data_IF_020525051156
#
_entry.id   IF_020525051156
#
_cell.length_a   1.000
_cell.length_b   1.000
_cell.length_c   1.000
_cell.angle_alpha   90.00
_cell.angle_beta   90.00
_cell.angle_gamma   90.00
#
_symmetry.space_group_name_H-M   'P 1'
#
loop_
_entity.id
_entity.type
_entity.pdbx_description
1 polymer ?
#
# COMPACT_ATOMS: atom_id res chain seq x y z
N UNK A 1 -13.70 -8.76 -3.60
CA UNK A 1 -12.65 -8.65 -3.70
C UNK A 1 -12.99 -6.68 -2.80
N UNK A 2 -12.21 -6.18 -3.55
CA UNK A 2 -12.88 -4.54 -3.32
C UNK A 2 -13.93 -4.23 -2.36
N UNK A 3 -14.62 -4.96 -2.03
CA UNK A 3 -15.57 -4.62 -0.73
C UNK A 3 -15.48 -5.41 0.46
N UNK A 4 -14.69 -6.76 0.10
CA UNK A 4 -13.83 -6.85 1.74
C UNK A 4 -12.84 -6.25 1.74
N UNK A 5 -11.58 -6.17 0.79
CA UNK A 5 -10.81 -5.12 1.53
C UNK A 5 -11.15 -3.24 1.49
N UNK A 6 -12.38 -3.43 1.43
CA UNK A 6 -13.21 -2.07 1.75
C UNK A 6 -12.85 -2.12 3.98
N UNK A 7 -13.96 -3.34 4.39
CA UNK A 7 -14.12 -3.34 5.79
C UNK A 7 -12.21 -3.48 5.98
N UNK A 8 -11.54 -4.00 5.53
CA UNK A 8 -10.43 -3.91 6.40
C UNK A 8 -9.67 -2.97 6.53
N UNK A 9 -9.98 -1.95 5.04
CA UNK A 9 -9.30 -0.83 5.18
C UNK A 9 -9.75 0.70 6.05
N UNK A 10 -11.21 0.24 6.55
CA UNK A 10 -11.53 1.32 7.47
C UNK A 10 -11.45 1.02 8.35
N UNK A 11 -10.89 -0.38 9.02
CA UNK A 11 -10.73 -0.67 10.38
C UNK A 11 -9.00 0.34 10.99
N UNK A 12 -8.13 0.48 10.03
CA UNK A 12 -7.08 0.56 10.04
C UNK A 12 -6.60 2.31 10.43
N UNK A 13 -7.77 2.97 9.46
CA UNK A 13 -6.98 4.42 9.55
C UNK A 13 -7.79 5.55 10.80
N UNK A 14 -7.72 4.63 11.99
CA UNK A 14 -8.49 5.34 13.35
C UNK A 14 -7.30 5.67 14.26
N UNK A 15 -5.99 5.51 14.36
CA UNK A 15 -5.53 6.43 15.18
C UNK A 15 -4.50 7.61 14.97
N UNK A 16 -4.21 9.00 15.41
CA UNK A 16 -3.83 10.04 15.20
C UNK A 16 -4.14 11.34 14.85
N UNK A 17 -4.20 12.23 16.33
CA UNK A 17 -3.74 13.61 16.45
C UNK A 17 -5.48 14.43 16.56
N UNK A 18 -5.29 14.84 17.91
CA UNK A 18 -6.15 16.09 18.02
C UNK A 18 -5.09 17.07 18.24
N UNK A 19 -5.54 18.26 17.30
CA UNK A 19 -5.07 19.26 18.02
C UNK A 19 -6.22 20.34 17.89
N UNK A 20 -6.03 20.91 19.08
CA UNK A 20 -6.82 21.78 19.84
C UNK A 20 -6.40 23.19 19.34
N UNK A 21 -7.46 24.39 18.77
CA UNK A 21 -7.51 25.36 18.75
C UNK A 21 -8.74 26.21 19.43
N UNK A 22 -8.72 27.15 20.32
CA UNK A 22 -9.99 27.85 20.81
C UNK A 22 -9.49 29.30 20.38
N UNK A 23 -11.08 29.03 19.39
CA UNK A 23 -11.27 30.83 19.20
C UNK A 23 -12.27 31.43 20.23
N UNK A 24 -12.64 32.30 20.89
CA UNK A 24 -13.63 32.32 21.87
C UNK A 24 -14.49 33.69 20.99
N UNK A 25 -15.86 33.11 19.97
CA UNK A 25 -17.04 33.70 19.54
C UNK A 25 -18.39 33.15 20.13
N UNK A 26 -18.80 34.56 20.42
CA UNK A 26 -20.48 34.19 21.48
C UNK A 26 -21.10 33.23 20.34
N UNK A 27 -21.29 32.12 20.42
CA UNK A 27 -22.19 31.02 20.36
C UNK A 27 -23.72 31.10 20.19
N UNK A 28 -24.50 31.42 19.25
CA UNK A 28 -25.79 31.64 19.26
C UNK A 28 -26.40 29.46 19.83
N UNK A 29 -27.50 29.57 20.61
CA UNK A 29 -27.48 28.33 20.86
C UNK A 29 -28.10 27.30 19.71
N UNK A 30 -27.78 27.61 18.35
CA UNK A 30 -28.19 26.69 16.81
C UNK A 30 -26.67 26.20 17.06
N UNK A 31 -25.43 27.09 16.99
CA UNK A 31 -24.40 27.18 16.80
C UNK A 31 -23.71 26.14 18.11
N UNK A 32 -24.42 26.16 19.08
CA UNK A 32 -24.08 25.31 20.35
C UNK A 32 -24.88 23.89 20.51
N UNK A 33 -25.68 23.65 20.10
CA UNK A 33 -26.50 22.47 19.18
C UNK A 33 -25.89 21.64 18.58
N UNK A 34 -25.43 22.37 17.35
CA UNK A 34 -24.63 22.12 16.16
C UNK A 34 -22.88 21.38 16.81
N UNK A 35 -22.41 21.84 17.45
CA UNK A 35 -21.28 21.56 17.98
C UNK A 35 -21.23 19.93 19.26
N UNK A 36 -22.41 20.42 19.90
CA UNK A 36 -22.62 19.21 20.52
C UNK A 36 -23.12 18.03 19.98
N UNK A 37 -24.03 18.18 19.12
CA UNK A 37 -24.19 16.67 17.83
C UNK A 37 -22.66 16.94 16.85
N UNK A 38 -22.50 17.26 16.77
CA UNK A 38 -20.77 17.35 15.62
C UNK A 38 -19.61 16.59 17.01
N UNK A 39 -19.47 16.87 17.83
CA UNK A 39 -18.40 16.19 18.88
C UNK A 39 -19.00 15.09 19.05
N UNK A 40 -20.41 14.56 19.46
CA UNK A 40 -20.89 13.20 19.63
C UNK A 40 -20.79 12.30 18.31
N UNK A 41 -21.13 12.73 16.81
CA UNK A 41 -20.89 12.22 16.14
C UNK A 41 -19.56 11.62 15.62
N UNK A 42 -18.61 12.56 15.46
CA UNK A 42 -17.31 12.36 15.47
C UNK A 42 -16.59 11.27 16.55
N UNK A 43 -17.42 11.46 17.59
CA UNK A 43 -16.88 10.53 18.65
C UNK A 43 -17.40 8.96 18.40
N UNK A 44 -18.36 8.67 17.76
CA UNK A 44 -18.87 7.72 17.52
C UNK A 44 -17.92 6.97 16.48
N UNK A 45 -17.97 7.96 15.27
CA UNK A 45 -17.15 7.54 14.39
C UNK A 45 -15.67 7.12 14.68
N UNK A 46 -14.97 7.97 15.69
CA UNK A 46 -13.59 7.91 15.64
C UNK A 46 -13.70 6.40 16.92
N UNK A 47 -14.55 6.24 17.16
CA UNK A 47 -14.85 4.83 18.14
C UNK A 47 -15.61 3.22 17.21
N UNK A 48 -15.05 3.47 16.09
CA UNK A 48 -15.69 2.63 14.86
C UNK A 48 -16.57 2.28 14.82
N UNK A 49 -17.90 3.05 15.45
CA UNK A 49 -19.02 3.29 15.25
C UNK A 49 -20.12 3.81 14.03
N UNK A 50 -19.56 3.72 13.21
CA UNK A 50 -19.99 4.60 11.94
C UNK A 50 -21.26 4.50 11.65
N UNK A 51 -21.78 3.47 11.52
CA UNK A 51 -23.26 3.05 11.31
C UNK A 51 -24.23 3.95 12.36
N UNK A 52 -23.53 3.52 13.53
CA UNK A 52 -24.36 4.55 14.67
C UNK A 52 -24.32 5.95 14.90
N UNK A 53 -23.02 6.21 14.24
CA UNK A 53 -22.66 7.77 13.82
C UNK A 53 -23.40 8.38 12.34
N UNK A 54 -24.05 7.62 11.54
CA UNK A 54 -24.63 7.84 10.54
C UNK A 54 -25.92 8.84 10.19
N UNK A 55 -26.88 8.44 11.23
CA UNK A 55 -28.31 9.31 11.28
C UNK A 55 -27.76 10.73 12.16
N UNK A 56 -26.85 11.01 12.78
CA UNK A 56 -26.26 12.31 13.44
C UNK A 56 -25.10 13.05 12.30
N UNK A 57 -24.28 12.23 11.46
CA UNK A 57 -24.04 13.01 10.26
C UNK A 57 -24.86 13.60 9.05
N UNK A 58 -25.98 12.58 9.09
CA UNK A 58 -26.71 13.31 7.90
C UNK A 58 -27.55 14.83 8.40
N UNK A 59 -27.64 14.58 9.70
CA UNK A 59 -28.26 15.82 10.40
C UNK A 59 -27.38 17.08 10.01
N UNK A 60 -26.28 16.38 10.25
CA UNK A 60 -25.57 17.43 10.72
C UNK A 60 -24.46 18.38 8.95
N UNK A 61 -24.89 17.67 8.15
CA UNK A 61 -24.34 17.94 7.14
C UNK A 61 -25.49 18.51 6.19
N UNK A 62 -26.98 18.29 6.64
CA UNK A 62 -28.35 19.34 6.44
C UNK A 62 -28.31 20.84 6.67
N UNK A 63 -27.57 20.83 8.21
CA UNK A 63 -27.13 22.00 9.14
C UNK A 63 -26.32 22.80 8.55
N UNK A 64 -25.10 22.31 8.10
CA UNK A 64 -23.86 22.70 7.61
C UNK A 64 -23.09 21.92 6.68
N UNK A 65 -23.39 22.05 5.51
CA UNK A 65 -23.06 21.20 4.43
C UNK A 65 -21.53 21.34 3.78
N UNK A 66 -20.90 22.76 4.41
CA UNK A 66 -19.69 22.81 4.21
C UNK A 66 -18.80 22.72 5.50
N UNK A 67 -19.03 21.45 6.38
CA UNK A 67 -18.23 20.95 7.36
C UNK A 67 -17.31 19.84 6.62
N UNK A 68 -16.35 20.34 6.06
CA UNK A 68 -15.59 19.38 5.44
C UNK A 68 -15.15 18.02 6.04
N UNK A 69 -15.40 17.85 7.30
CA UNK A 69 -14.58 16.61 8.15
C UNK A 69 -15.99 16.02 8.60
N UNK A 70 -17.44 16.46 8.69
CA UNK A 70 -18.15 15.71 8.87
C UNK A 70 -18.83 15.51 7.38
N UNK A 71 -18.41 15.77 6.40
CA UNK A 71 -18.51 15.29 4.69
C UNK A 71 -17.74 13.86 4.85
N UNK A 72 -16.87 14.16 5.23
CA UNK A 72 -15.15 12.91 4.74
C UNK A 72 -16.47 11.82 5.77
N UNK A 73 -15.97 11.81 7.19
CA UNK A 73 -16.89 11.64 8.22
C UNK A 73 -18.17 10.92 7.64
N UNK A 74 -19.16 11.21 7.19
CA UNK A 74 -20.39 10.68 5.93
C UNK A 74 -20.36 9.88 5.00
N UNK A 75 -19.61 10.47 4.47
CA UNK A 75 -18.64 9.49 3.01
C UNK A 75 -18.26 7.85 3.88
N UNK A 76 -17.08 8.13 4.63
CA UNK A 76 -16.69 6.73 4.96
C UNK A 76 -18.31 6.13 5.54
N UNK A 77 -18.67 6.63 6.57
CA UNK A 77 -19.97 5.75 6.92
C UNK A 77 -21.08 5.39 6.10
N UNK A 78 -21.32 5.89 4.73
CA UNK A 78 -21.80 5.86 3.77
C UNK A 78 -21.65 4.21 3.44
N UNK A 79 -19.85 4.58 2.72
CA UNK A 79 -19.29 3.74 2.51
C UNK A 79 -19.30 1.81 2.81
N UNK A 80 -19.58 2.55 4.78
CA UNK A 80 -18.96 1.20 5.46
C UNK A 80 -20.49 0.29 5.60
N UNK A 81 -22.14 0.88 5.16
CA UNK A 81 -23.34 0.80 5.42
C UNK A 81 -23.58 0.16 3.91
N UNK A 82 -22.87 0.51 2.76
CA UNK A 82 -23.14 0.12 1.50
C UNK A 82 -22.36 -1.37 1.62
N UNK A 83 -21.84 -1.89 2.12
CA UNK A 83 -20.89 -3.03 2.28
C UNK A 83 -21.54 -3.68 3.00
N UNK A 84 -22.95 -3.71 3.57
CA UNK A 84 -23.66 -4.18 4.74
C UNK A 84 -25.54 -4.77 3.86
N UNK A 85 -25.39 -4.12 2.92
CA UNK A 85 -26.62 -3.52 2.11
C UNK A 85 -26.46 -5.14 1.03
N UNK A 86 -27.87 -6.00 0.95
CA UNK A 86 -28.19 -6.80 -0.04
C UNK A 86 -28.23 -6.76 -1.27
N UNK A 87 -29.25 -5.67 -1.39
CA UNK A 87 -29.67 -4.58 -2.30
C UNK A 87 -28.47 -4.26 -3.15
N UNK A 88 -27.85 -4.43 -4.17
CA UNK A 88 -26.95 -3.80 -5.00
C UNK A 88 -26.92 -2.62 -5.55
N UNK A 89 -28.04 -2.48 -6.32
CA UNK A 89 -28.29 -0.78 -6.24
C UNK A 89 -28.54 0.23 -5.71
N UNK A 90 -29.26 -0.27 -4.24
CA UNK A 90 -28.91 0.45 -2.65
C UNK A 90 -28.18 0.97 -2.69
N UNK A 91 -26.88 -0.03 -2.55
CA UNK A 91 -25.38 0.33 -2.03
C UNK A 91 -24.79 0.89 -3.46
N UNK A 92 -25.00 0.56 -4.53
CA UNK A 92 -24.33 1.77 -5.39
C UNK A 92 -24.59 2.97 -5.41
N UNK A 93 -25.80 3.29 -4.62
CA UNK A 93 -26.33 4.82 -4.43
C UNK A 93 -25.74 5.44 -3.54
N UNK A 94 -25.54 4.79 -2.29
CA UNK A 94 -24.61 5.09 -1.04
C UNK A 94 -23.07 5.74 -1.58
N UNK A 95 -22.60 4.44 -2.20
CA UNK A 95 -21.14 4.55 -2.97
C UNK A 95 -21.12 5.69 -3.79
N UNK A 96 -22.27 6.23 -4.41
CA UNK A 96 -22.04 7.39 -5.53
C UNK A 96 -22.19 8.51 -4.84
N UNK A 97 -22.92 8.66 -3.53
CA UNK A 97 -23.38 9.70 -3.30
C UNK A 97 -22.02 9.83 -2.06
N UNK A 98 -21.37 8.94 -1.36
CA UNK A 98 -20.48 9.36 -0.58
C UNK A 98 -19.05 9.25 -1.59
N UNK A 99 -19.21 9.31 -3.02
CA UNK A 99 -17.85 9.98 -3.71
C UNK A 99 -18.36 10.92 -3.63
N UNK A 100 -19.39 11.85 -4.07
CA UNK A 100 -19.69 13.40 -3.90
C UNK A 100 -19.25 14.15 -2.66
N UNK A 101 -20.06 13.23 -1.51
CA UNK A 101 -19.20 14.48 -0.43
C UNK A 101 -17.42 14.27 -0.40
N UNK A 102 -16.91 13.11 -0.70
CA UNK A 102 -15.46 13.12 -0.73
C UNK A 102 -15.23 14.72 -1.69
N UNK A 103 -15.78 14.43 -2.67
CA UNK A 103 -14.98 15.44 -3.65
C UNK A 103 -15.76 17.19 -3.14
N UNK A 104 -16.74 17.15 -2.33
CA UNK A 104 -16.84 18.49 -1.77
C UNK A 104 -15.87 18.79 -0.54
N UNK A 105 -16.34 18.06 -0.10
CA UNK A 105 -15.26 17.92 1.23
C UNK A 105 -13.40 18.40 0.56
N UNK A 106 -13.09 17.66 -0.04
CA UNK A 106 -11.66 17.99 -0.45
C UNK A 106 -11.72 19.72 -1.73
N UNK A 107 -12.98 20.47 -2.19
CA UNK A 107 -13.63 21.40 -2.87
C UNK A 107 -13.42 22.39 -1.42
N UNK A 108 -14.15 22.23 -0.12
CA UNK A 108 -13.84 23.09 0.71
C UNK A 108 -12.23 22.95 1.00
N UNK A 109 -10.91 22.30 1.29
CA UNK A 109 -9.70 22.49 1.33
C UNK A 109 -9.63 21.00 1.98
N UNK A 110 -10.19 20.21 2.36
CA UNK A 110 -10.23 18.70 3.26
C UNK A 110 -9.09 18.00 2.35
N UNK A 111 -8.24 18.35 3.10
CA UNK A 111 -6.97 17.72 2.29
C UNK A 111 -6.44 15.88 3.54
N UNK A 112 -6.79 15.13 4.47
CA UNK A 112 -7.06 14.38 5.30
C UNK A 112 -6.43 12.96 4.38
N UNK A 113 -5.97 12.37 5.18
CA UNK A 113 -5.19 10.95 4.90
C UNK A 113 -6.51 10.16 4.57
N UNK A 114 -7.72 10.11 5.01
CA UNK A 114 -9.20 9.98 5.05
C UNK A 114 -9.77 9.96 3.99
N UNK A 115 -9.64 11.81 3.55
CA UNK A 115 -10.56 11.95 2.28
C UNK A 115 -9.66 11.51 1.32
N UNK A 116 -8.48 11.61 1.24
CA UNK A 116 -7.73 10.92 -0.26
C UNK A 116 -7.40 9.45 -0.45
N UNK A 117 -7.62 8.49 0.71
CA UNK A 117 -7.76 7.06 0.74
C UNK A 117 -9.64 6.68 -0.22
N UNK A 118 -10.74 7.75 0.57
CA UNK A 118 -11.85 7.71 -0.05
C UNK A 118 -11.82 7.94 -1.29
N UNK A 119 -11.19 9.32 -1.69
CA UNK A 119 -11.12 9.64 -3.32
C UNK A 119 -10.59 8.12 -4.38
N UNK A 120 -9.32 7.91 -3.87
CA UNK A 120 -9.22 6.82 -4.58
C UNK A 120 -9.35 5.38 -4.67
N UNK A 121 -10.19 5.23 -3.41
CA UNK A 121 -11.03 3.78 -3.38
C UNK A 121 -12.37 3.88 -4.73
N UNK A 122 -12.95 5.29 -4.05
CA UNK A 122 -14.14 5.72 -4.77
C UNK A 122 -14.31 6.02 -5.96
N UNK A 123 -13.14 6.55 -6.43
CA UNK A 123 -12.84 6.39 -8.30
C UNK A 123 -12.19 5.32 -8.86
N UNK A 124 -12.16 4.18 -8.28
CA UNK A 124 -11.56 2.90 -8.92
C UNK A 124 -13.05 1.84 -8.84
N UNK A 125 -13.90 2.75 -8.41
CA UNK A 125 -15.63 1.77 -8.60
C UNK A 125 -15.76 2.17 -9.66
N UNK A 126 -16.72 1.42 -10.40
CA UNK A 126 -17.43 1.86 -11.86
C UNK A 126 -18.82 2.60 -11.47
N UNK A 127 -19.13 3.02 -12.34
CA UNK A 127 -20.06 4.46 -12.19
C UNK A 127 -21.58 4.09 -11.48
N UNK A 128 -21.57 2.85 -11.81
CA UNK A 128 -22.74 2.02 -10.89
C UNK A 128 -22.50 1.17 -9.41
N UNK A 129 -21.38 1.92 -8.87
CA UNK A 129 -20.79 1.32 -7.80
C UNK A 129 -20.93 0.06 -7.58
N UNK A 130 -20.87 -1.54 -8.28
CA UNK A 130 -20.88 -2.65 -8.13
C UNK A 130 -19.94 -2.59 -8.67
N UNK A 131 -19.10 -3.90 -8.22
CA UNK A 131 -17.72 -4.33 -8.98
C UNK A 131 -18.28 -5.40 -9.82
N UNK A 132 -17.87 -4.81 -11.12
CA UNK A 132 -17.95 -5.22 -12.32
C UNK A 132 -17.12 -6.25 -12.46
N UNK A 133 -17.38 -7.58 -12.62
CA UNK A 133 -16.19 -8.65 -13.00
C UNK A 133 -16.30 -8.75 -14.24
N UNK A 134 -17.28 -8.43 -15.28
CA UNK A 134 -17.18 -8.42 -16.74
C UNK A 134 -18.11 -7.92 -17.04
N UNK A 135 -17.92 -7.12 -18.96
CA UNK A 135 -19.05 -6.49 -19.27
C UNK A 135 -19.77 -7.50 -20.18
N UNK A 136 -19.32 -8.48 -19.93
CA UNK A 136 -20.43 -9.51 -20.44
C UNK A 136 -21.59 -9.78 -19.17
N UNK A 137 -22.87 -9.85 -19.65
CA UNK A 137 -23.94 -9.96 -18.63
C UNK A 137 -23.88 -11.56 -18.55
N UNK A 138 -24.27 -12.10 -18.72
CA UNK A 138 -23.88 -13.43 -18.56
C UNK A 138 -23.10 -14.14 -17.46
N UNK A 139 -21.16 -13.28 -17.51
CA UNK A 139 -20.71 -13.75 -16.74
C UNK A 139 -20.34 -12.70 -15.51
N UNK A 140 -21.43 -11.84 -16.10
CA UNK A 140 -21.57 -11.21 -14.54
C UNK A 140 -23.01 -11.22 -13.18
N UNK A 141 -23.52 -11.86 -14.50
CA UNK A 141 -24.91 -12.46 -13.55
C UNK A 141 -24.25 -13.68 -12.83
N UNK A 142 -23.13 -14.42 -13.41
CA UNK A 142 -22.37 -15.81 -12.95
C UNK A 142 -21.49 -15.31 -11.58
N UNK A 143 -20.54 -14.52 -12.02
CA UNK A 143 -20.13 -14.08 -10.85
C UNK A 143 -20.71 -13.70 -9.80
N UNK A 144 -21.93 -13.13 -9.96
CA UNK A 144 -22.78 -11.81 -8.51
C UNK A 144 -23.09 -13.52 -7.60
N UNK A 145 -23.83 -14.66 -8.56
CA UNK A 145 -24.30 -15.67 -7.93
C UNK A 145 -23.46 -16.77 -7.39
N UNK A 146 -21.97 -16.45 -8.31
CA UNK A 146 -20.84 -17.52 -7.01
C UNK A 146 -20.25 -16.57 -6.00
N UNK A 147 -20.43 -15.13 -5.68
CA UNK A 147 -20.30 -14.58 -4.46
C UNK A 147 -21.30 -14.43 -3.50
N UNK A 148 -22.69 -14.73 -3.99
CA UNK A 148 -23.86 -14.77 -3.19
C UNK A 148 -24.06 -16.20 -2.58
N UNK A 149 -23.73 -17.42 -3.26
CA UNK A 149 -23.31 -18.60 -2.75
C UNK A 149 -22.02 -18.84 -1.77
N UNK A 150 -20.80 -18.13 -2.30
CA UNK A 150 -19.60 -18.33 -1.52
C UNK A 150 -20.06 -17.54 0.21
N UNK A 151 -20.54 -16.26 0.34
CA UNK A 151 -20.98 -16.02 1.07
C UNK A 151 -21.82 -16.59 2.33
N UNK A 152 -22.94 -17.50 1.37
CA UNK A 152 -23.58 -18.65 2.39
C UNK A 152 -22.62 -19.70 2.74
N UNK A 153 -21.70 -20.05 2.04
CA UNK A 153 -20.72 -20.83 2.36
C UNK A 153 -21.20 -22.32 1.44
N UNK A 154 -21.98 -22.39 0.65
CA UNK A 154 -22.35 -23.24 -0.43
C UNK A 154 -21.44 -23.17 -1.48
N UNK A 155 -20.33 -23.54 -0.95
CA UNK A 155 -19.09 -23.36 -1.95
C UNK A 155 -19.26 -24.03 -3.17
N UNK A 156 -20.56 -25.37 -3.01
CA UNK A 156 -20.42 -26.34 -4.40
C UNK A 156 -21.23 -25.45 -5.62
N UNK A 157 -22.28 -24.52 -5.05
CA UNK A 157 -22.99 -23.55 -5.81
C UNK A 157 -22.11 -22.48 -6.31
N UNK A 158 -21.55 -22.11 -5.45
CA UNK A 158 -20.11 -21.07 -5.77
C UNK A 158 -19.24 -21.01 -6.93
N UNK A 159 -18.36 -22.34 -6.90
CA UNK A 159 -17.74 -23.40 -8.20
C UNK A 159 -18.75 -23.30 -9.12
N UNK A 160 -19.42 -23.96 -9.18
CA UNK A 160 -20.39 -24.24 -10.85
C UNK A 160 -20.82 -22.94 -10.98
N UNK A 161 -21.25 -21.67 -10.26
CA UNK A 161 -21.56 -20.52 -10.97
C UNK A 161 -19.50 -20.11 -11.12
N UNK A 162 -19.05 -19.78 -11.00
CA UNK A 162 -17.38 -19.34 -11.51
C UNK A 162 -16.76 -20.23 -12.59
N UNK A 163 -17.50 -21.72 -12.82
CA UNK A 163 -16.87 -22.46 -14.05
C UNK A 163 -18.06 -22.17 -14.83
N UNK A 164 -19.16 -21.46 -14.44
CA UNK A 164 -20.02 -20.87 -15.78
C UNK A 164 -19.09 -19.75 -16.14
N UNK A 165 -19.17 -18.83 -15.44
CA UNK A 165 -18.37 -17.84 -16.05
C UNK A 165 -16.96 -17.74 -16.56
N UNK A 166 -16.47 -19.10 -15.84
CA UNK A 166 -15.15 -19.64 -16.79
C UNK A 166 -15.06 -20.24 -18.08
N UNK A 167 -16.17 -20.72 -18.27
CA UNK A 167 -16.71 -21.44 -19.85
C UNK A 167 -16.79 -20.04 -20.66
N UNK A 168 -17.25 -18.91 -20.07
CA UNK A 168 -18.01 -17.91 -21.31
C UNK A 168 -16.67 -16.81 -21.37
N UNK A 169 -16.06 -16.41 -20.66
CA UNK A 169 -14.56 -16.06 -20.22
C UNK A 169 -13.76 -16.40 -19.41
N UNK A 170 -12.67 -17.83 -20.01
CA UNK A 170 -11.59 -18.73 -19.61
C UNK A 170 -10.74 -17.44 -19.07
N UNK A 171 -10.34 -16.13 -19.48
CA UNK A 171 -9.74 -15.41 -19.10
C UNK A 171 -9.83 -14.26 -18.05
N UNK A 172 -11.35 -14.21 -17.12
CA UNK A 172 -11.71 -13.21 -15.93
C UNK A 172 -10.71 -13.89 -15.03
N UNK A 173 -10.01 -12.52 -14.25
CA UNK A 173 -9.05 -13.37 -13.43
C UNK A 173 -10.07 -13.21 -12.21
N UNK A 174 -10.91 -12.56 -11.93
CA UNK A 174 -11.97 -12.45 -10.66
C UNK A 174 -12.39 -14.47 -10.76
N UNK A 175 -12.93 -14.63 -11.30
CA UNK A 175 -13.34 -16.04 -11.35
C UNK A 175 -12.37 -17.24 -11.00
N UNK A 176 -11.39 -17.13 -11.95
CA UNK A 176 -9.91 -17.71 -11.19
C UNK A 176 -9.72 -17.62 -10.56
N UNK A 177 -9.40 -16.48 -9.56
CA UNK A 177 -8.88 -16.14 -8.09
C UNK A 177 -10.16 -16.51 -7.41
N UNK A 178 -11.36 -16.36 -7.39
CA UNK A 178 -12.58 -16.50 -6.55
C UNK A 178 -12.41 -18.47 -6.29
N UNK A 179 -12.46 -18.99 -7.83
CA UNK A 179 -12.37 -20.67 -7.64
C UNK A 179 -10.86 -21.26 -6.72
N UNK A 180 -10.24 -20.65 -6.89
CA UNK A 180 -9.43 -20.53 -5.64
C UNK A 180 -9.44 -20.30 -3.84
N UNK A 181 -9.81 -19.21 -4.06
CA UNK A 181 -10.80 -18.85 -2.75
C UNK A 181 -11.68 -20.25 -2.33
N UNK A 182 -12.32 -20.52 -3.04
CA UNK A 182 -13.30 -21.32 -2.93
C UNK A 182 -12.79 -22.85 -2.12
N UNK A 183 -11.64 -23.59 -2.91
CA UNK A 183 -11.28 -24.77 -2.78
C UNK A 183 -10.70 -24.01 -1.47
N UNK A 184 -9.66 -23.38 -1.54
CA UNK A 184 -8.86 -23.22 -0.05
C UNK A 184 -9.52 -22.71 1.35
N UNK A 185 -11.25 -22.87 1.08
CA UNK A 185 -11.96 -22.67 2.38
C UNK A 185 -12.44 -24.00 2.65
N UNK A 186 -12.57 -24.99 1.24
CA UNK A 186 -12.95 -26.31 1.36
C UNK A 186 -11.66 -27.47 2.16
N UNK A 187 -10.22 -26.48 1.80
CA UNK A 187 -9.35 -27.04 2.44
C UNK A 187 -8.91 -28.30 1.61
N UNK A 188 -8.88 -27.95 0.62
CA UNK A 188 -8.58 -28.21 -0.54
C UNK A 188 -7.32 -27.72 -1.46
N UNK A 189 -5.91 -27.51 -0.82
CA UNK A 189 -4.80 -26.25 -0.94
C UNK A 189 -4.25 -26.92 -2.21
N UNK A 190 -3.91 -28.25 -2.69
CA UNK A 190 -3.88 -28.16 -4.27
C UNK A 190 -4.28 -28.29 -5.33
N UNK A 191 -5.83 -27.61 -5.28
CA UNK A 191 -6.35 -27.58 -6.26
C UNK A 191 -6.14 -25.73 -6.10
N UNK A 192 -6.59 -25.75 -5.26
CA UNK A 192 -6.48 -23.45 -4.32
C UNK A 192 -5.17 -23.09 -4.89
N UNK A 193 -3.76 -24.00 -4.83
CA UNK A 193 -2.75 -23.58 -5.30
C UNK A 193 -2.65 -23.51 -7.28
N UNK A 194 -2.77 -24.57 -7.66
CA UNK A 194 -3.47 -24.64 -9.04
C UNK A 194 -4.19 -23.23 -9.64
N UNK A 195 -5.41 -23.12 -8.87
CA UNK A 195 -5.66 -21.60 -8.78
C UNK A 195 -5.29 -20.54 -9.05
N UNK A 196 -4.40 -20.04 -8.12
CA UNK A 196 -4.27 -19.03 -8.08
C UNK A 196 -2.63 -19.12 -8.60
N UNK A 197 -2.31 -20.18 -9.04
CA UNK A 197 -0.89 -20.07 -10.22
C UNK A 197 -1.41 -19.79 -11.28
N UNK A 198 -2.38 -19.82 -11.47
CA UNK A 198 -3.23 -19.53 -12.86
C UNK A 198 -3.60 -18.18 -12.72
N UNK A 199 -4.23 -17.30 -11.68
CA UNK A 199 -4.26 -16.70 -11.50
C UNK A 199 -3.36 -15.31 -11.48
N UNK A 200 -1.80 -15.92 -11.35
CA UNK A 200 -0.87 -15.06 -11.32
C UNK A 200 -0.43 -15.07 -12.80
N UNK A 201 -0.53 -16.58 -13.54
CA UNK A 201 -0.28 -16.41 -14.87
C UNK A 201 -0.69 -15.13 -15.63
N UNK A 202 -2.55 -15.06 -15.41
CA UNK A 202 -3.20 -13.98 -15.97
C UNK A 202 -2.73 -12.98 -15.75
N UNK A 203 -2.23 -12.05 -14.65
CA UNK A 203 -1.70 -11.33 -14.36
C UNK A 203 -0.73 -11.35 -13.11
N UNK A 204 0.43 -11.56 -13.43
CA UNK A 204 1.29 -10.99 -12.31
C UNK A 204 1.55 -9.81 -11.37
N UNK A 205 0.92 -9.10 -11.86
CA UNK A 205 1.24 -7.09 -11.34
C UNK A 205 -0.11 -7.32 -10.41
N UNK A 206 -1.12 -8.21 -10.16
CA UNK A 206 -1.95 -8.52 -8.93
C UNK A 206 -1.49 -9.01 -7.51
N UNK A 207 -1.23 -7.93 -6.58
CA UNK A 207 -0.80 -8.73 -5.50
C UNK A 207 -1.85 -10.03 -4.91
N UNK A 208 -2.89 -9.66 -5.37
CA UNK A 208 -3.87 -10.71 -4.52
C UNK A 208 -3.84 -12.01 -4.55
N UNK A 209 -3.57 -12.95 -5.69
CA UNK A 209 -3.34 -14.04 -6.21
C UNK A 209 -2.14 -14.47 -5.19
N UNK A 210 -0.64 -13.39 -5.62
CA UNK A 210 0.35 -14.42 -4.73
C UNK A 210 0.28 -14.20 -3.17
N UNK A 211 -0.36 -12.99 -2.69
CA UNK A 211 -0.66 -12.93 -1.13
C UNK A 211 -1.46 -14.12 -0.24
N UNK A 212 -2.64 -14.10 -1.39
CA UNK A 212 -3.67 -15.90 -0.67
C UNK A 212 -3.07 -17.10 -1.14
N UNK A 213 -2.29 -16.92 -2.43
CA UNK A 213 -1.06 -18.36 -1.86
C UNK A 213 0.09 -18.34 -1.08
N UNK A 214 0.11 -17.38 -0.64
CA UNK A 214 1.26 -17.28 0.72
C UNK A 214 0.53 -17.56 1.60
N UNK A 215 -0.57 -16.56 2.32
CA UNK A 215 -1.41 -17.55 3.23
C UNK A 215 -1.79 -18.66 3.40
N UNK A 216 -2.16 -19.34 2.01
CA UNK A 216 -2.59 -21.11 1.87
C UNK A 216 -1.27 -21.92 2.22
N UNK A 217 -0.02 -21.61 1.55
CA UNK A 217 0.96 -22.12 2.08
C UNK A 217 2.17 -21.95 3.45
N UNK A 218 1.30 -20.90 4.24
CA UNK A 218 1.61 -20.66 5.91
C UNK A 218 0.10 -21.58 6.44
N UNK A 219 -0.42 -21.70 5.80
CA UNK A 219 -1.52 -22.82 6.41
C UNK A 219 -1.16 -24.56 6.25
N UNK A 220 0.10 -25.04 5.41
CA UNK A 220 0.55 -26.06 4.88
C UNK A 220 2.10 -25.72 5.68
N UNK A 221 2.48 -25.16 6.27
CA UNK A 221 3.71 -25.17 7.27
C UNK A 221 4.96 -24.86 6.08
N UNK A 222 4.65 -24.25 4.65
CA UNK A 222 5.80 -24.07 3.88
C UNK A 222 6.13 -22.56 3.80
N UNK A 223 6.85 -22.53 4.55
CA UNK A 223 6.77 -20.88 5.29
C UNK A 223 7.89 -20.28 4.09
N UNK A 224 9.12 -21.01 3.10
CA UNK A 224 9.75 -20.97 2.44
C UNK A 224 8.88 -20.36 1.36
N UNK A 225 8.01 -20.78 0.91
CA UNK A 225 7.35 -20.68 -0.55
C UNK A 225 6.25 -19.51 -0.27
N UNK A 226 5.73 -19.59 1.02
CA UNK A 226 4.97 -18.25 1.43
C UNK A 226 5.85 -17.30 1.36
N UNK A 227 7.28 -17.21 1.74
CA UNK A 227 7.99 -16.22 1.65
C UNK A 227 8.16 -15.55 0.53
N UNK A 228 8.35 -16.65 -0.56
CA UNK A 228 8.37 -15.89 -1.60
C UNK A 228 7.52 -15.21 -2.43
N UNK A 229 6.12 -16.39 -2.33
CA UNK A 229 4.81 -15.64 -3.21
C UNK A 229 4.60 -14.17 -2.10
N UNK A 230 4.72 -14.13 -1.14
CA UNK A 230 4.82 -12.56 -0.19
C UNK A 230 6.04 -11.35 -1.00
N UNK A 231 7.26 -11.86 -1.23
CA UNK A 231 8.15 -10.93 -2.32
C UNK A 231 6.96 -10.70 -3.36
N UNK A 232 6.91 -11.40 -4.31
CA UNK A 232 6.45 -11.51 -5.56
C UNK A 232 5.19 -10.70 -5.39
N UNK A 233 4.56 -10.50 -3.98
CA UNK A 233 3.18 -9.42 -3.87
C UNK A 233 3.60 -8.33 -3.71
N UNK A 234 4.80 -7.86 -2.96
CA UNK A 234 5.27 -7.02 -2.86
C UNK A 234 5.78 -5.94 -4.06
N UNK A 235 6.44 -7.06 -4.76
CA UNK A 235 6.83 -6.46 -6.18
C UNK A 235 5.86 -6.15 -7.03
N UNK A 236 4.57 -6.81 -6.78
CA UNK A 236 3.47 -6.58 -7.32
C UNK A 236 2.73 -5.47 -7.50
N UNK A 237 2.73 -5.09 -5.99
CA UNK A 237 1.82 -3.53 -5.74
C UNK A 237 3.03 -3.61 -4.79
N UNK A 238 3.38 -2.61 -4.67
CA UNK A 238 5.01 -2.03 -3.60
C UNK A 238 4.58 -0.91 -2.36
N UNK A 239 3.65 0.05 -3.11
CA UNK A 239 2.65 0.76 -1.97
C UNK A 239 1.61 0.53 -1.35
N UNK A 240 1.19 -1.24 -1.39
CA UNK A 240 0.13 -1.40 -0.72
C UNK A 240 0.70 -2.23 0.60
N UNK A 241 -0.24 -1.60 1.49
CA UNK A 241 -0.29 -1.57 3.13
C UNK A 241 -0.58 -3.38 3.54
N UNK A 242 -1.46 -3.25 2.65
CA UNK A 242 -2.06 -4.90 3.06
C UNK A 242 -0.79 -6.09 2.71
N UNK A 243 -0.22 -5.90 1.99
CA UNK A 243 1.08 -6.96 1.46
C UNK A 243 1.90 -6.70 2.87
N UNK A 244 2.35 -5.51 2.61
CA UNK A 244 3.22 -5.10 3.99
C UNK A 244 2.85 -5.82 5.17
N UNK A 245 1.83 -5.55 5.55
CA UNK A 245 1.05 -6.10 6.75
C UNK A 245 1.20 -7.45 7.14
N UNK A 246 1.10 -8.14 6.10
CA UNK A 246 0.75 -9.49 5.98
C UNK A 246 2.02 -10.29 5.77
N UNK A 247 3.29 -9.74 5.28
CA UNK A 247 4.65 -10.06 5.34
C UNK A 247 5.14 -9.58 6.54
N UNK A 248 4.86 -8.58 7.34
CA UNK A 248 5.16 -8.47 8.86
C UNK A 248 4.32 -9.47 9.74
N UNK A 249 3.24 -9.97 9.13
CA UNK A 249 2.88 -10.88 10.04
C UNK A 249 3.62 -12.48 9.91
N UNK A 250 3.79 -12.93 8.58
CA UNK A 250 4.77 -14.39 8.25
C UNK A 250 6.17 -13.96 8.87
N UNK A 251 6.88 -12.52 9.14
CA UNK A 251 8.18 -13.00 10.07
C UNK A 251 7.89 -13.08 11.47
N UNK A 252 6.55 -12.50 11.78
CA UNK A 252 6.76 -12.34 13.51
C UNK A 252 6.50 -14.40 13.41
N UNK A 253 5.05 -14.96 12.84
CA UNK A 253 5.26 -16.34 12.84
C UNK A 253 6.83 -16.79 12.83
N UNK A 254 7.27 -16.35 11.94
CA UNK A 254 8.83 -17.20 12.22
C UNK A 254 9.89 -16.50 12.93
N UNK A 255 9.73 -15.76 13.49
CA UNK A 255 10.95 -15.06 14.74
C UNK A 255 12.10 -14.75 13.98
N UNK A 256 11.58 -14.07 12.91
CA UNK A 256 12.50 -13.06 11.86
C UNK A 256 11.93 -11.70 12.13
N UNK A 257 12.96 -10.49 11.49
CA UNK A 257 12.62 -9.35 11.23
C UNK A 257 13.21 -8.99 9.75
N UNK A 258 12.29 -7.84 9.54
CA UNK A 258 12.16 -7.67 8.13
C UNK A 258 13.24 -6.48 8.85
N UNK A 259 13.82 -6.13 7.22
CA UNK A 259 15.11 -5.38 7.32
C UNK A 259 14.35 -3.65 6.55
N UNK A 260 14.04 -3.09 7.54
CA UNK A 260 12.72 -2.07 7.51
C UNK A 260 13.80 -0.87 6.76
N UNK A 261 14.87 -0.51 7.34
CA UNK A 261 15.85 -0.07 6.97
C UNK A 261 15.73 0.42 5.34
N UNK A 262 15.82 -0.90 4.44
CA UNK A 262 15.96 -0.96 3.19
C UNK A 262 14.61 -0.60 2.56
N UNK A 263 13.20 -1.09 3.21
CA UNK A 263 11.97 -0.92 2.55
C UNK A 263 11.24 0.49 2.59
N UNK A 264 12.12 1.64 3.58
CA UNK A 264 11.19 2.73 3.59
C UNK A 264 9.58 2.57 4.88
N UNK A 265 10.16 1.38 5.39
CA UNK A 265 9.05 1.20 5.95
C UNK A 265 9.21 1.30 7.78
N UNK A 266 8.38 2.08 8.49
CA UNK A 266 8.26 2.62 9.25
C UNK A 266 8.24 0.78 10.63
N UNK A 267 8.99 0.65 11.94
CA UNK A 267 9.06 -0.82 12.44
C UNK A 267 7.65 -0.43 13.16
N UNK A 268 6.84 0.56 13.17
CA UNK A 268 5.42 0.60 13.77
C UNK A 268 4.32 0.52 12.36
N UNK A 269 3.68 -0.45 11.69
CA UNK A 269 2.66 -1.03 10.37
C UNK A 269 1.63 0.26 10.90
N UNK A 270 1.34 0.78 11.95
CA UNK A 270 0.35 2.34 11.92
C UNK A 270 0.82 3.42 11.76
N UNK A 271 2.47 3.65 11.75
CA UNK A 271 2.97 5.03 11.63
C UNK A 271 2.62 5.19 10.41
N UNK A 272 2.28 6.43 9.92
CA UNK A 272 2.24 7.39 8.72
C UNK A 272 3.49 7.12 8.23
N UNK A 273 3.66 7.06 6.71
CA UNK A 273 4.94 7.36 6.19
C UNK A 273 5.21 8.73 6.38
N UNK A 274 6.44 9.11 7.21
CA UNK A 274 6.88 10.40 6.90
C UNK A 274 7.49 10.59 6.02
N UNK A 275 7.17 11.57 4.71
CA UNK A 275 7.84 12.00 4.08
C UNK A 275 9.66 12.60 4.09
N UNK A 276 10.09 12.03 4.69
CA UNK A 276 11.28 11.61 5.22
C UNK A 276 11.95 11.53 4.01
N UNK A 277 12.66 12.04 3.31
CA UNK A 277 13.72 11.78 2.73
C UNK A 277 14.88 11.23 2.96
N UNK A 278 15.91 9.79 2.78
CA UNK A 278 16.77 9.11 3.14
C UNK A 278 17.82 10.61 3.20
N UNK A 279 17.73 11.17 2.20
CA UNK A 279 18.54 12.29 2.02
C UNK A 279 18.33 13.43 3.21
N UNK A 280 17.26 13.57 4.09
CA UNK A 280 17.42 14.35 5.00
C UNK A 280 18.22 14.10 6.40
N UNK A 281 19.16 13.20 5.26
CA UNK A 281 20.49 13.10 6.64
C UNK A 281 21.08 14.61 6.83
N UNK A 282 20.68 15.18 7.75
CA UNK A 282 21.45 16.63 7.87
C UNK A 282 22.77 16.27 8.38
N UNK A 283 23.40 16.09 7.09
CA UNK A 283 24.89 16.01 7.55
C UNK A 283 25.21 17.19 8.67
N UNK A 284 25.74 16.19 9.96
CA UNK A 284 26.04 17.26 10.91
C UNK A 284 27.08 18.01 10.47
N UNK A 285 26.94 19.67 10.71
CA UNK A 285 27.55 20.98 10.43
C UNK A 285 28.94 20.75 10.87
N UNK A 286 29.54 19.56 10.60
CA UNK A 286 31.25 19.53 10.94
C UNK A 286 31.73 18.17 9.72
N UNK A 287 31.30 17.93 9.10
CA UNK A 287 31.48 17.03 8.23
C UNK A 287 33.13 17.40 7.45
N UNK A 288 34.03 16.45 7.38
CA UNK A 288 35.31 16.70 6.93
C UNK A 288 35.27 17.24 5.81
N UNK A 289 35.61 17.70 5.19
CA UNK A 289 35.81 18.46 3.41
C UNK A 289 35.35 17.30 2.60
N UNK A 290 35.74 16.56 3.01
CA UNK A 290 35.67 15.27 1.67
C UNK A 290 34.43 14.79 1.64
N UNK A 291 33.99 14.67 2.47
CA UNK A 291 32.36 14.31 2.29
C UNK A 291 31.49 14.88 1.47
N UNK A 292 31.43 16.55 1.74
CA UNK A 292 30.90 17.45 1.22
C UNK A 292 31.37 17.23 -0.16
N UNK A 293 32.28 16.54 -0.95
CA UNK A 293 31.98 16.85 -2.12
C UNK A 293 30.89 15.90 -2.66
N UNK A 294 31.10 14.50 -1.93
CA UNK A 294 30.25 13.87 -2.62
C UNK A 294 28.64 14.21 -2.39
N UNK A 295 28.36 14.81 -0.99
CA UNK A 295 27.34 15.87 -1.08
C UNK A 295 27.15 16.84 -2.36
N UNK A 296 27.97 17.32 -2.80
CA UNK A 296 27.78 18.66 -4.06
C UNK A 296 27.48 17.73 -5.33
N UNK A 297 28.48 16.37 -5.31
CA UNK A 297 28.20 15.67 -6.81
C UNK A 297 26.41 15.76 -6.50
N UNK A 298 26.27 14.64 -5.36
CA UNK A 298 24.63 14.57 -5.82
C UNK A 298 23.89 15.82 -5.94
N UNK A 299 23.95 16.81 -5.18
CA UNK A 299 23.06 17.96 -5.38
C UNK A 299 23.35 18.98 -6.74
N UNK A 300 24.26 18.42 -7.40
CA UNK A 300 24.60 19.26 -8.50
C UNK A 300 23.38 18.70 -10.08
N UNK A 301 24.03 17.02 -9.66
CA UNK A 301 22.67 16.10 -10.65
C UNK A 301 21.58 16.72 -10.22
N UNK A 302 20.62 16.64 -9.11
CA UNK A 302 20.03 17.27 -8.71
C UNK A 302 19.04 19.10 -9.54
N UNK A 303 20.12 19.53 -9.19
CA UNK A 303 20.01 20.83 -9.91
C UNK A 303 19.86 20.99 -11.42
N UNK A 304 20.58 20.14 -12.15
CA UNK A 304 20.49 19.45 -13.68
C UNK A 304 18.90 19.32 -13.98
N UNK A 305 19.18 18.42 -13.32
CA UNK A 305 17.87 18.03 -13.70
C UNK A 305 16.50 18.62 -13.52
N UNK A 306 16.30 19.45 -12.57
CA UNK A 306 15.26 19.81 -11.69
C UNK A 306 15.66 22.08 -12.65
N UNK A 307 16.57 22.55 -12.49
CA UNK A 307 16.43 23.44 -13.02
C UNK A 307 17.45 24.10 -14.13
N UNK A 308 18.49 22.96 -14.73
CA UNK A 308 18.57 23.28 -15.77
C UNK A 308 18.68 22.61 -16.91
N UNK A 309 17.33 21.98 -17.51
CA UNK A 309 16.27 21.28 -18.61
C UNK A 309 16.55 19.93 -18.32
N UNK A 310 17.44 19.02 -17.59
CA UNK A 310 17.86 17.65 -17.83
C UNK A 310 16.47 16.98 -18.13
N UNK A 311 15.35 16.95 -16.73
CA UNK A 311 14.33 16.63 -17.21
C UNK A 311 13.13 16.91 -18.15
N UNK A 312 13.21 17.64 -18.70
CA UNK A 312 12.59 17.84 -19.84
C UNK A 312 13.19 17.34 -21.29
N UNK A 313 14.16 16.89 -20.99
CA UNK A 313 15.08 16.43 -22.05
C UNK A 313 14.79 14.89 -21.86
N UNK A 314 14.78 14.34 -20.69
CA UNK A 314 14.46 13.13 -20.41
C UNK A 314 13.18 12.16 -20.45
N UNK A 315 12.17 13.45 -20.25
CA UNK A 315 10.77 13.18 -20.17
C UNK A 315 10.23 14.46 -21.25
N UNK A 316 10.76 14.39 -22.44
CA UNK A 316 9.82 15.43 -23.34
C UNK A 316 8.40 15.72 -23.04
N UNK A 317 7.49 14.47 -22.92
CA UNK A 317 6.55 14.68 -23.15
C UNK A 317 5.77 15.16 -21.43
N UNK A 318 6.30 15.06 -20.36
CA UNK A 318 5.36 15.55 -19.13
C UNK A 318 6.19 17.18 -18.97
N UNK A 319 4.76 17.63 -19.01
CA UNK A 319 4.81 19.74 -18.94
C UNK A 319 5.32 20.01 -17.66
N UNK A 320 5.00 19.01 -16.65
CA UNK A 320 5.64 19.54 -15.07
C UNK A 320 6.65 18.98 -14.69
N UNK A 321 7.66 19.44 -13.84
CA UNK A 321 8.91 18.72 -13.09
C UNK A 321 8.21 17.63 -12.04
N UNK A 322 8.67 16.60 -12.04
CA UNK A 322 8.58 15.77 -10.57
C UNK A 322 10.08 15.07 -10.80
N UNK A 323 10.58 14.71 -9.31
CA UNK A 323 11.35 14.24 -8.98
C UNK A 323 10.92 12.69 -9.63
N UNK A 324 12.09 12.12 -10.22
CA UNK A 324 12.06 10.49 -11.03
C UNK A 324 13.06 9.57 -10.38
N UNK A 325 13.15 8.62 -11.01
CA UNK A 325 13.75 7.25 -10.52
C UNK A 325 15.29 7.40 -11.23
N UNK A 326 15.03 8.03 -12.37
CA UNK A 326 16.32 7.86 -13.50
C UNK A 326 17.36 9.50 -12.89
N UNK A 327 16.50 10.38 -12.33
CA UNK A 327 17.23 11.86 -11.63
C UNK A 327 17.86 11.28 -10.16
N UNK A 328 17.05 10.42 -9.56
CA UNK A 328 17.66 9.97 -8.18
C UNK A 328 18.97 8.95 -8.14
N UNK A 329 18.80 8.27 -9.21
CA UNK A 329 19.72 6.75 -9.05
C UNK A 329 21.08 7.36 -9.64
N UNK A 330 20.45 8.66 -10.60
CA UNK A 330 21.95 9.37 -11.02
C UNK A 330 22.38 10.13 -9.91
N UNK A 331 21.76 10.86 -9.07
CA UNK A 331 22.39 11.46 -8.08
C UNK A 331 23.21 10.85 -7.14
N UNK A 332 22.55 9.54 -6.41
CA UNK A 332 23.08 8.67 -5.94
C UNK A 332 24.03 7.79 -6.64
N UNK A 333 24.34 7.68 -7.83
CA UNK A 333 25.88 7.04 -8.43
C UNK A 333 26.84 8.26 -8.20
N UNK A 334 26.60 9.67 -8.57
CA UNK A 334 27.68 10.72 -8.59
C UNK A 334 28.12 10.73 -7.24
N UNK A 335 27.68 10.78 -6.13
CA UNK A 335 27.68 10.70 -4.63
C UNK A 335 28.56 9.39 -4.35
N UNK A 336 28.39 8.51 -5.01
CA UNK A 336 29.07 6.93 -4.73
C UNK A 336 30.25 7.26 -5.51
N UNK A 337 30.44 7.90 -6.64
CA UNK A 337 31.30 7.65 -7.71
C UNK A 337 32.86 8.56 -6.68
N UNK A 338 31.90 9.62 -5.96
CA UNK A 338 33.18 10.49 -5.26
C UNK A 338 33.81 9.42 -3.65
N UNK A 339 32.60 8.69 -3.25
CA UNK A 339 32.93 8.04 -2.30
C UNK A 339 34.34 6.56 -2.56
N UNK A 340 33.89 6.26 -3.70
CA UNK A 340 34.61 5.22 -4.43
C UNK A 340 36.35 5.36 -4.57
N UNK A 341 35.97 7.19 -5.03
CA UNK A 341 37.81 7.52 -4.97
C UNK A 341 38.51 8.21 -3.88
N UNK A 342 37.50 8.34 -2.84
CA UNK A 342 37.97 8.35 -1.50
C UNK A 342 38.29 7.51 -0.84
N UNK A 343 37.82 6.06 -0.61
CA UNK A 343 38.33 4.83 -0.44
C UNK A 343 39.87 4.62 -0.61
N UNK A 344 41.03 5.25 -1.28
CA UNK A 344 41.85 5.19 -1.40
C UNK A 344 43.05 5.78 -0.20
N UNK A 345 42.07 6.70 0.26
CA UNK A 345 42.73 7.51 1.37
C UNK A 345 42.31 7.03 2.89
N UNK A 346 43.64 6.69 3.76
CA UNK A 346 42.94 5.92 4.80
C UNK A 346 42.30 6.41 5.52
N UNK A 347 42.09 7.71 5.95
CA UNK A 347 41.38 8.61 6.66
C UNK A 347 40.18 8.39 6.28
N UNK A 348 39.86 8.64 4.85
CA UNK A 348 38.63 8.94 4.47
C UNK A 348 37.84 7.72 4.42
N UNK A 349 38.45 6.57 4.38
CA UNK A 349 37.86 4.89 4.40
C UNK A 349 37.47 4.40 5.66
N UNK A 350 38.52 5.28 6.77
CA UNK A 350 37.59 5.18 7.79
C UNK A 350 36.11 5.34 8.56
N UNK A 351 36.02 6.93 7.92
CA UNK A 351 34.87 7.96 7.72
C UNK A 351 33.83 7.16 7.17
N UNK A 352 33.96 6.64 6.30
CA UNK A 352 32.72 5.73 5.22
C UNK A 352 32.44 4.47 5.97
N UNK A 353 33.51 3.72 6.39
CA UNK A 353 32.96 2.65 7.37
C UNK A 353 32.47 2.79 8.49
N UNK A 354 32.58 3.92 9.10
CA UNK A 354 31.55 4.77 10.10
C UNK A 354 30.37 4.80 10.11
N UNK A 355 29.85 5.62 8.55
CA UNK A 355 28.47 5.83 8.70
C UNK A 355 27.84 4.58 7.97
N UNK A 356 26.80 4.09 8.68
CA UNK A 356 26.12 3.20 7.77
C UNK A 356 25.53 3.05 6.95
N UNK A 357 24.87 4.16 6.42
CA UNK A 357 23.67 4.72 5.30
C UNK A 357 24.98 4.75 3.92
N UNK A 358 26.50 5.65 4.29
CA UNK A 358 27.18 5.26 3.07
C UNK A 358 27.51 3.73 2.69
N UNK A 359 27.55 3.43 3.71
CA UNK A 359 28.36 1.52 3.67
C UNK A 359 27.26 1.36 2.73
N UNK A 360 25.69 1.46 3.17
CA UNK A 360 24.49 1.10 2.95
C UNK A 360 25.03 1.14 1.09
N UNK A 361 25.00 2.31 0.47
CA UNK A 361 24.71 3.14 -0.54
C UNK A 361 25.54 1.96 -1.27
N UNK A 362 26.94 2.14 -1.14
CA UNK A 362 27.91 1.12 -1.86
C UNK A 362 27.72 -0.08 -2.15
N UNK A 363 27.54 -0.81 -0.75
CA UNK A 363 26.82 -2.34 -1.15
C UNK A 363 25.89 -2.47 -1.94
N UNK A 364 24.89 -1.47 -1.94
CA UNK A 364 23.41 -1.76 -3.12
C UNK A 364 23.84 -1.10 -4.52
N UNK A 365 25.05 -0.51 -4.36
CA UNK A 365 25.48 -0.08 -5.95
C UNK A 365 26.29 -1.32 -6.39
N UNK A 366 27.01 -1.97 -5.22
CA UNK A 366 28.07 -3.08 -5.74
C UNK A 366 27.26 -4.67 -5.92
N UNK A 367 26.01 -4.32 -5.72
CA UNK A 367 24.88 -5.86 -5.92
C UNK A 367 23.98 -5.01 -7.36
N UNK A 368 24.25 -4.19 -8.16
CA UNK A 368 23.30 -3.63 -8.84
C UNK A 368 21.75 -3.63 -8.73
N UNK A 369 21.43 -3.09 -7.47
CA UNK A 369 20.08 -2.80 -6.86
C UNK A 369 20.15 -1.54 -5.99
N UNK A 370 20.55 -0.68 -6.76
CA UNK A 370 20.14 1.14 -6.42
C UNK A 370 18.79 1.50 -6.46
N UNK A 371 18.43 0.92 -8.07
CA UNK A 371 16.73 1.41 -8.10
C UNK A 371 16.00 1.24 -7.78
N UNK A 372 16.26 -0.57 -7.15
CA UNK A 372 15.22 -1.34 -6.43
C UNK A 372 15.09 -0.62 -5.32
N UNK A 373 16.06 -0.50 -4.55
CA UNK A 373 16.14 0.49 -3.23
C UNK A 373 15.42 1.92 -3.37
N UNK A 374 15.96 2.14 -4.06
CA UNK A 374 15.13 4.09 -4.42
C UNK A 374 13.60 4.08 -4.73
N UNK A 375 13.10 2.77 -5.78
CA UNK A 375 11.67 2.95 -5.68
C UNK A 375 11.27 2.25 -4.04
N UNK A 376 11.71 1.00 -3.27
CA UNK A 376 11.08 0.55 -1.82
C UNK A 376 11.04 1.59 -0.80
N UNK A 377 12.09 2.40 -0.84
CA UNK A 377 12.74 3.35 0.20
C UNK A 377 11.82 4.62 0.22
N UNK A 378 11.91 4.99 -1.05
CA UNK A 378 11.61 6.82 -1.16
C UNK A 378 10.69 6.83 -1.77
N UNK A 379 9.10 6.52 -0.67
CA UNK A 379 7.77 7.30 -1.07
C UNK A 379 7.57 8.16 -1.80
N UNK A 380 8.19 8.56 -2.76
CA UNK A 380 7.74 9.82 -3.59
C UNK A 380 6.82 9.87 -4.40
N UNK A 381 5.58 10.47 -4.70
CA UNK A 381 4.71 10.43 -5.79
C UNK A 381 5.07 10.38 -7.38
N UNK A 382 6.46 10.77 -7.81
CA UNK A 382 7.12 11.41 -8.84
C UNK A 382 7.77 9.90 -9.27
N UNK A 383 9.27 9.45 -8.38
CA UNK A 383 9.32 8.26 -8.61
C UNK A 383 8.30 7.29 -8.36
N UNK A 384 7.52 7.02 -7.74
CA UNK A 384 6.34 5.74 -7.84
C UNK A 384 5.66 5.42 -9.51
N UNK A 385 5.16 7.28 -10.14
CA UNK A 385 5.29 6.77 -11.51
C UNK A 385 5.92 5.85 -12.44
N UNK A 386 7.35 6.12 -11.52
CA UNK A 386 8.15 5.18 -12.58
C UNK A 386 8.42 3.57 -12.66
N UNK A 387 7.51 2.98 -11.29
CA UNK A 387 7.79 1.80 -10.86
C UNK A 387 6.76 0.84 -12.00
N UNK A 388 5.97 1.14 -12.41
CA UNK A 388 5.50 -0.17 -13.31
C UNK A 388 6.17 -0.61 -14.68
N UNK A 389 6.46 1.02 -15.41
CA UNK A 389 7.93 0.50 -16.33
C UNK A 389 9.22 0.08 -15.91
N UNK A 390 9.70 -0.01 -14.93
CA UNK A 390 10.91 -0.10 -14.26
C UNK A 390 10.74 -1.79 -14.10
N UNK A 391 9.07 -2.28 -13.27
CA UNK A 391 9.16 -3.30 -13.11
C UNK A 391 9.13 -4.02 -14.32
N UNK A 392 8.02 -3.76 -15.08
CA UNK A 392 8.05 -4.30 -16.54
C UNK A 392 9.26 -5.13 -17.11
N UNK A 393 10.78 -4.53 -16.86
CA UNK A 393 11.62 -4.92 -17.54
C UNK A 393 13.00 -5.36 -16.24
N UNK A 394 12.19 -5.20 -15.47
CA UNK A 394 13.47 -5.33 -14.18
C UNK A 394 12.76 -5.96 -13.01
N UNK A 395 11.91 -6.68 -13.21
CA UNK A 395 11.40 -7.96 -12.32
C UNK A 395 11.92 -8.47 -11.37
N UNK A 396 13.20 -9.05 -11.48
CA UNK A 396 14.20 -10.21 -11.50
C UNK A 396 14.85 -9.29 -10.27
N UNK A 397 15.19 -8.06 -10.72
CA UNK A 397 15.69 -6.96 -9.87
C UNK A 397 15.19 -6.66 -8.20
N UNK A 398 14.22 -6.39 -9.31
CA UNK A 398 13.30 -6.03 -7.39
C UNK A 398 12.76 -6.93 -6.41
N UNK A 399 12.64 -8.48 -7.38
CA UNK A 399 12.52 -9.79 -6.20
C UNK A 399 13.73 -10.05 -5.58
N UNK A 400 15.46 -9.90 -6.04
CA UNK A 400 16.64 -9.98 -6.06
C UNK A 400 16.90 -8.88 -4.75
N UNK A 401 16.43 -7.62 -5.19
CA UNK A 401 16.35 -6.76 -3.74
C UNK A 401 15.03 -7.28 -2.78
N UNK A 402 14.41 -7.62 -2.70
CA UNK A 402 13.64 -8.19 -1.58
C UNK A 402 14.15 -9.16 -0.82
N UNK A 403 14.38 -9.86 -1.50
CA UNK A 403 15.07 -11.11 -0.97
C UNK A 403 16.55 -10.87 -0.26
N UNK A 404 17.30 -10.23 -0.72
CA UNK A 404 18.57 -10.35 -0.27
C UNK A 404 19.24 -8.97 0.91
N UNK A 405 18.17 -8.04 0.85
CA UNK A 405 17.97 -7.15 1.61
C UNK A 405 16.77 -6.85 2.11
N UNK A 406 15.63 -6.92 1.83
CA UNK A 406 14.35 -7.03 2.94
C UNK A 406 14.15 -7.66 3.86
N UNK A 407 13.98 -8.92 3.22
CA UNK A 407 13.03 -10.07 4.02
C UNK A 407 14.42 -11.06 4.17
N UNK A 408 14.30 -11.65 5.21
CA UNK A 408 15.17 -12.30 5.51
C UNK A 408 14.77 -13.89 5.34
N UNK A 409 15.56 -14.92 5.16
CA UNK A 409 15.08 -16.56 4.90
C UNK A 409 14.31 -16.98 6.29
N UNK A 410 13.30 -17.34 5.73
CA UNK A 410 12.70 -18.36 6.96
C UNK A 410 13.79 -19.12 7.98
N UNK A 411 14.04 -19.30 8.87
CA UNK A 411 15.04 -20.28 9.91
C UNK A 411 14.83 -21.32 9.48
N UNK A 412 15.66 -22.09 9.24
CA UNK A 412 15.50 -24.04 8.99
C UNK A 412 15.05 -24.58 10.38
N UNK A 413 14.18 -25.20 9.93
CA UNK A 413 13.41 -26.08 11.05
C UNK A 413 14.46 -26.99 11.88
N UNK A 414 15.24 -27.38 11.64
CA UNK A 414 16.68 -27.70 12.49
C UNK A 414 17.33 -26.63 13.08
N UNK A 415 17.58 -25.63 12.83
CA UNK A 415 18.29 -24.35 13.79
C UNK A 415 17.22 -24.18 15.25
N UNK A 416 15.71 -24.10 15.02
CA UNK A 416 14.92 -23.51 15.21
C UNK A 416 14.83 -25.36 17.06
N UNK A 417 14.95 -26.21 16.36
CA UNK A 417 14.86 -27.09 17.60
C UNK A 417 15.95 -26.89 18.29
N UNK A 418 17.39 -26.43 18.05
CA UNK A 418 18.37 -26.40 18.60
C UNK A 418 18.46 -25.29 19.63
N UNK A 419 17.98 -24.35 19.47
CA UNK A 419 17.55 -23.40 20.34
C UNK A 419 16.45 -23.06 21.62
N UNK A 420 15.52 -24.65 21.11
CA UNK A 420 14.63 -25.00 22.65
C UNK A 420 15.64 -26.14 23.07
N UNK A 421 16.42 -26.06 22.90
CA UNK A 421 16.90 -27.47 24.03
C UNK A 421 17.64 -26.30 25.40
N UNK A 422 17.32 -26.93 26.33
CA UNK A 422 17.62 -25.77 27.31
C UNK A 422 19.64 -26.35 28.05
N UNK A 423 20.37 -25.61 27.46
CA UNK A 423 21.88 -25.72 27.67
C UNK A 423 21.45 -26.02 29.69
N UNK A 424 21.80 -27.65 29.81
CA UNK A 424 22.13 -28.43 30.65
C UNK A 424 23.89 -28.20 31.34
#
# INVERSE_FOLDING_TARGET
MKVQRLQAFIFELFFGTVVSLSCAQSQTKGDAEYQGKRQQAMQLFEQDKSLEALPLLEELVQKNPKDDEVLVALAASLVRHAATLTDQQAAAQERSRAKNLVQEALNFGNNSPLAQTLRQLLGTLPPNGATQFSENPAVEQAMLAGEAAFSQRDFAEALKNYAEALQLEPKNYAAVLFTGNTCYKQNDYAKAAEWYERAIQLDPNVETAHRYYAEMLMKEDDMSKARTMFIHAAVAEPYNRIVWRDLIAWASINKTELNFKYAGLSSDPKAPRKDESLFNVKLPPQHPKDLSDAWQAYQSVRTDWKDNGKFKQYFPQEAVYRHSLAEETEALTAEIKVLEKLEGDVETAEMVTEDPSLLLLLKLHQAGVLEPYVLFRLVDEGIAKDYSDYRASNRDKLEQYLDKFVVPPAPDKATAVRTALPQH
#
